data_IF_996574039035
#
_entry.id   IF_996574039035
#
_cell.length_a   1.000
_cell.length_b   1.000
_cell.length_c   1.000
_cell.angle_alpha   90.00
_cell.angle_beta   90.00
_cell.angle_gamma   90.00
#
_symmetry.space_group_name_H-M   'P 1'
#
loop_
_entity.id
_entity.type
_entity.pdbx_description
1 polymer ?
#
# COMPACT_ATOMS: atom_id res chain seq x y z
N UNK A 1 -12.62 13.92 -4.08
CA UNK A 1 -13.61 12.97 -3.55
C UNK A 1 -12.83 11.85 -3.53
N UNK A 2 -12.62 10.63 -3.05
CA UNK A 2 -12.10 9.39 -3.40
C UNK A 2 -13.73 8.36 -3.52
N UNK A 3 -13.31 7.60 -4.37
CA UNK A 3 -14.55 6.43 -4.44
C UNK A 3 -14.14 5.39 -3.65
N UNK A 4 -15.04 4.64 -2.93
CA UNK A 4 -15.03 3.12 -2.25
C UNK A 4 -14.86 2.71 -3.11
N UNK A 5 -13.87 1.26 -3.25
CA UNK A 5 -13.79 0.46 -4.74
C UNK A 5 -13.79 -1.11 -3.94
N UNK A 6 -14.31 -1.77 -5.03
CA UNK A 6 -14.01 -3.20 -3.86
C UNK A 6 -12.85 -3.45 -3.82
N UNK A 7 -12.35 -4.54 -3.00
CA UNK A 7 -11.03 -4.52 -2.56
C UNK A 7 -10.52 -5.50 -1.06
N UNK A 8 -9.57 -5.30 -0.55
CA UNK A 8 -9.12 -5.74 0.34
C UNK A 8 -7.71 -5.47 0.45
N UNK A 9 -7.52 -4.98 1.87
CA UNK A 9 -5.97 -4.72 2.35
C UNK A 9 -5.35 -5.34 3.90
N UNK A 10 -4.48 -6.45 4.09
CA UNK A 10 -3.80 -6.92 5.42
C UNK A 10 -2.16 -6.46 4.85
N UNK A 11 -1.76 -6.28 6.15
CA UNK A 11 -0.51 -6.29 6.92
C UNK A 11 -0.20 -6.41 8.64
N UNK A 12 0.71 -6.95 8.47
CA UNK A 12 1.27 -7.29 9.85
C UNK A 12 2.49 -6.25 10.51
N UNK A 13 1.86 -5.58 11.63
CA UNK A 13 2.93 -4.44 12.14
C UNK A 13 3.70 -5.15 13.48
N UNK A 14 4.96 -4.73 13.56
CA UNK A 14 5.64 -4.81 14.31
C UNK A 14 6.85 -5.97 14.41
N UNK A 15 7.12 -7.23 15.47
CA UNK A 15 7.63 -8.00 15.48
C UNK A 15 7.55 -9.11 15.52
N UNK A 16 7.97 -10.51 15.34
CA UNK A 16 7.38 -11.91 15.31
C UNK A 16 6.73 -12.09 17.07
N UNK A 17 7.37 -11.61 17.89
CA UNK A 17 7.27 -11.25 19.16
C UNK A 17 5.79 -10.56 19.90
N UNK A 18 5.69 -9.28 18.75
CA UNK A 18 4.39 -8.59 19.02
C UNK A 18 4.07 -7.99 17.94
N UNK A 19 3.70 -8.32 17.26
CA UNK A 19 2.64 -8.65 15.91
C UNK A 19 1.14 -8.02 16.08
N UNK A 20 0.25 -6.77 15.56
CA UNK A 20 0.02 -6.33 15.06
C UNK A 20 -0.98 -6.70 13.91
N UNK A 21 -2.12 -7.45 13.58
CA UNK A 21 -2.34 -7.61 12.23
C UNK A 21 -3.41 -6.94 11.72
N UNK A 22 -3.09 -5.85 11.16
CA UNK A 22 -4.20 -4.76 9.89
C UNK A 22 -4.91 -5.68 8.72
N UNK A 23 -6.17 -5.96 9.37
CA UNK A 23 -6.84 -6.30 8.05
C UNK A 23 -8.34 -5.64 7.44
N UNK A 24 -8.42 -5.44 6.21
CA UNK A 24 -9.87 -4.72 5.42
C UNK A 24 -9.88 -5.96 4.73
N UNK A 25 -11.41 -6.40 4.53
CA UNK A 25 -11.87 -6.81 3.20
C UNK A 25 -13.05 -6.27 2.75
N UNK A 26 -13.55 -5.02 3.16
CA UNK A 26 -14.66 -4.58 2.65
C UNK A 26 -13.93 -3.17 2.09
N UNK A 27 -13.64 -3.03 0.74
CA UNK A 27 -13.26 -1.95 0.37
C UNK A 27 -12.41 -0.90 0.95
N UNK A 28 -11.61 -0.32 -0.46
CA UNK A 28 -10.25 0.81 -0.43
C UNK A 28 -11.22 2.17 -0.78
N UNK A 29 -10.36 3.22 -0.14
CA UNK A 29 -10.83 4.75 -0.61
C UNK A 29 -9.51 4.69 -1.91
N UNK A 30 -10.50 5.22 -2.65
CA UNK A 30 -9.34 5.44 -4.12
C UNK A 30 -9.64 6.67 -4.85
N UNK A 31 -8.72 7.43 -4.91
CA UNK A 31 -8.37 8.75 -5.93
C UNK A 31 -7.17 9.29 -6.11
N UNK A 32 -6.87 9.79 -7.07
CA UNK A 32 -5.94 10.46 -8.15
C UNK A 32 -5.56 11.56 -7.42
N UNK A 33 -4.43 12.51 -7.00
CA UNK A 33 -3.86 13.51 -6.41
C UNK A 33 -2.88 13.88 -7.12
N UNK A 34 -2.69 14.69 -8.06
CA UNK A 34 -1.40 15.22 -8.03
C UNK A 34 -0.19 14.32 -8.89
N UNK A 35 -0.96 13.22 -9.96
CA UNK A 35 -0.12 12.18 -10.76
C UNK A 35 -0.30 11.22 -9.56
N UNK A 36 -0.41 10.88 -8.38
CA UNK A 36 -0.61 9.72 -7.25
C UNK A 36 -1.49 9.60 -7.28
N UNK A 37 -1.91 8.00 -7.53
CA UNK A 37 -3.20 6.56 -6.99
C UNK A 37 -3.02 6.57 -5.70
N UNK A 38 -4.00 7.33 -5.09
CA UNK A 38 -4.26 6.87 -3.78
C UNK A 38 -5.26 6.17 -2.97
N UNK A 39 -4.53 4.83 -2.58
CA UNK A 39 -5.41 4.00 -1.70
C UNK A 39 -5.06 3.94 -0.57
N UNK A 40 -6.17 4.16 0.15
CA UNK A 40 -6.39 4.00 1.42
C UNK A 40 -7.45 2.83 2.32
N UNK A 41 -6.99 2.19 3.06
CA UNK A 41 -7.28 1.33 3.87
C UNK A 41 -7.68 1.91 5.63
N UNK A 42 -8.47 2.07 5.63
CA UNK A 42 -9.05 2.82 6.89
C UNK A 42 -10.09 1.98 8.15
N UNK A 43 -9.59 1.37 8.73
CA UNK A 43 -10.93 0.74 9.87
C UNK A 43 -11.94 1.60 10.48
N UNK A 44 -12.66 0.74 11.18
CA UNK A 44 -13.97 1.36 11.96
C UNK A 44 -12.90 2.41 13.19
N UNK A 45 -11.70 1.94 13.57
CA UNK A 45 -11.12 2.69 14.69
C UNK A 45 -10.25 4.21 14.24
N UNK A 46 -10.49 4.01 12.89
CA UNK A 46 -9.99 5.56 12.22
C UNK A 46 -8.16 5.38 12.04
N UNK A 47 -7.48 3.76 12.18
CA UNK A 47 -6.45 3.46 11.95
C UNK A 47 -5.83 3.30 9.93
N UNK A 48 -5.19 3.54 9.56
CA UNK A 48 -5.40 3.65 8.61
C UNK A 48 -3.91 3.67 7.35
N UNK A 49 -3.84 2.45 6.96
CA UNK A 49 -2.80 2.10 6.00
C UNK A 49 -3.18 3.00 4.29
N UNK A 50 -2.08 3.66 3.58
CA UNK A 50 -1.73 4.47 3.08
C UNK A 50 -0.65 3.73 2.20
N UNK A 51 -1.19 3.66 0.45
CA UNK A 51 -0.58 3.44 -0.19
C UNK A 51 -0.77 4.44 -1.50
N UNK A 52 0.18 5.15 -2.02
CA UNK A 52 0.81 5.67 -2.67
C UNK A 52 1.57 5.34 -4.25
N UNK A 53 1.15 5.49 -4.93
CA UNK A 53 1.56 5.23 -6.35
C UNK A 53 1.38 5.89 -7.34
N UNK A 54 2.96 5.92 -8.08
CA UNK A 54 3.18 7.12 -9.40
C UNK A 54 1.80 6.32 -10.46
N UNK A 55 1.13 7.64 -11.14
CA UNK A 55 -0.01 7.62 -12.09
C UNK A 55 0.20 6.93 -13.55
N UNK A 56 1.48 6.46 -13.82
CA UNK A 56 2.59 5.81 -14.95
C UNK A 56 2.95 4.62 -14.36
N UNK A 57 2.82 4.05 -13.06
CA UNK A 57 3.41 3.36 -12.58
C UNK A 57 2.93 2.04 -13.25
N UNK A 58 3.71 0.79 -14.12
CA UNK A 58 3.38 -0.15 -13.98
C UNK A 58 3.90 -1.65 -13.41
N UNK A 59 3.11 -2.68 -14.00
CA UNK A 59 3.69 -3.72 -13.29
C UNK A 59 5.44 -4.18 -13.09
N UNK A 60 5.61 -4.41 -11.91
CA UNK A 60 6.84 -4.59 -11.58
C UNK A 60 7.43 -4.94 -10.26
N UNK A 61 8.67 -4.46 -9.74
CA UNK A 61 9.28 -4.70 -8.28
C UNK A 61 9.77 -2.99 -8.24
N UNK A 62 9.14 -2.72 -6.89
CA UNK A 62 10.03 -1.54 -6.48
C UNK A 62 10.52 -1.31 -5.43
N UNK A 63 11.36 -0.11 -5.27
CA UNK A 63 11.61 0.24 -3.39
C UNK A 63 10.05 0.68 -2.98
N UNK A 64 9.91 0.74 -1.29
CA UNK A 64 9.34 1.16 -1.16
C UNK A 64 9.63 1.98 0.28
N UNK A 65 9.23 2.94 0.25
CA UNK A 65 9.47 3.77 1.90
C UNK A 65 8.44 3.49 2.87
N UNK A 66 8.56 3.36 3.65
CA UNK A 66 7.48 3.02 4.74
C UNK A 66 7.60 4.21 6.02
N UNK A 67 6.75 4.79 5.83
CA UNK A 67 6.93 5.68 6.98
C UNK A 67 5.74 5.84 8.33
N UNK A 68 5.51 6.60 9.12
CA UNK A 68 4.37 6.43 9.91
C UNK A 68 3.85 8.14 10.04
N UNK A 69 2.60 7.72 10.37
CA UNK A 69 1.51 6.60 10.64
C UNK A 69 1.29 6.00 8.91
N UNK A 70 1.50 4.59 9.35
CA UNK A 70 1.77 3.63 7.84
C UNK A 70 1.53 4.18 6.44
N UNK A 71 1.72 5.19 6.04
CA UNK A 71 2.24 5.16 4.56
C UNK A 71 3.16 4.19 4.02
N UNK A 72 2.83 3.90 2.90
CA UNK A 72 3.95 2.87 1.63
C UNK A 72 3.61 4.13 0.54
N UNK A 73 5.18 4.58 0.57
CA UNK A 73 5.57 5.39 -1.19
C UNK A 73 6.39 4.22 -2.30
N UNK A 74 6.06 4.04 -3.20
CA UNK A 74 6.98 4.11 -4.12
C UNK A 74 7.63 4.86 -4.34
N UNK A 75 9.33 4.15 -4.35
CA UNK A 75 10.08 5.51 -4.74
C UNK A 75 10.71 4.96 -6.37
N UNK A 76 10.95 5.33 -7.10
CA UNK A 76 12.27 5.52 -8.13
C UNK A 76 13.55 5.57 -7.76
N UNK A 77 14.12 5.11 -8.20
CA UNK A 77 15.55 4.68 -8.01
C UNK A 77 16.56 5.86 -8.21
N UNK A 78 16.57 6.83 -6.77
CA UNK A 78 17.29 8.15 -6.58
C UNK A 78 17.74 7.39 -5.69
N UNK A 79 19.13 7.90 -5.71
CA UNK A 79 19.81 7.38 -4.64
C UNK A 79 20.03 8.81 -3.27
N UNK A 80 20.61 7.81 -1.69
CA UNK A 80 20.48 8.31 -0.95
C UNK A 80 19.00 8.58 0.14
N UNK A 81 18.18 7.27 0.35
CA UNK A 81 17.36 7.17 1.34
C UNK A 81 18.16 6.25 2.39
N UNK A 82 17.74 6.90 3.56
CA UNK A 82 19.03 6.28 5.14
C UNK A 82 18.05 5.12 5.81
N UNK A 83 16.51 5.34 5.11
CA UNK A 83 15.38 4.03 5.76
C UNK A 83 15.79 2.71 5.43
N UNK A 84 15.29 1.84 5.97
CA UNK A 84 14.94 0.37 5.70
C UNK A 84 14.09 0.23 4.63
N UNK A 85 15.07 -0.84 3.54
CA UNK A 85 14.39 -0.75 2.28
C UNK A 85 12.69 -1.70 2.08
N UNK A 86 11.95 -1.11 1.95
CA UNK A 86 10.58 -1.90 1.71
C UNK A 86 10.67 -2.53 0.34
N UNK A 87 9.98 -3.54 0.11
CA UNK A 87 9.90 -3.83 -1.46
C UNK A 87 8.39 -3.91 -1.85
N UNK A 88 7.58 -3.69 -3.29
CA UNK A 88 6.85 -3.97 -3.75
C UNK A 88 6.86 -4.94 -4.63
N UNK A 89 5.72 -5.92 -5.26
CA UNK A 89 5.37 -6.55 -6.00
C UNK A 89 4.47 -5.94 -6.50
N UNK A 90 3.68 -5.50 -7.64
CA UNK A 90 2.96 -4.80 -8.29
C UNK A 90 2.61 -5.21 -9.53
N UNK A 91 1.19 -5.94 -9.72
CA UNK A 91 0.57 -5.88 -10.51
C UNK A 91 -0.34 -5.04 -11.07
N UNK A 92 -0.58 -4.90 -12.57
CA UNK A 92 -1.77 -4.20 -12.86
C UNK A 92 -2.72 -4.83 -14.01
N UNK A 93 -3.80 -5.12 -14.54
CA UNK A 93 -4.37 -6.48 -14.99
C UNK A 93 -4.89 -5.04 -16.03
N UNK A 94 -5.42 -5.83 -17.02
CA UNK A 94 -5.89 -4.88 -18.30
C UNK A 94 -7.27 -4.21 -18.17
N UNK A 95 -7.98 -4.70 -17.09
CA UNK A 95 -9.07 -4.06 -16.39
C UNK A 95 -8.97 -3.43 -15.32
N UNK A 96 -8.29 -2.77 -14.95
CA UNK A 96 -7.30 -2.00 -13.82
C UNK A 96 -7.36 -2.50 -12.43
N UNK A 97 -7.22 -3.53 -12.27
CA UNK A 97 -7.45 -4.23 -11.16
C UNK A 97 -5.12 -3.84 -10.71
N UNK A 98 -5.67 -3.27 -9.11
CA UNK A 98 -3.88 -3.17 -8.78
C UNK A 98 -4.07 -4.12 -7.90
N UNK A 99 -2.91 -5.37 -7.69
CA UNK A 99 -2.37 -6.34 -6.91
C UNK A 99 -1.10 -6.17 -6.66
N UNK A 100 -0.94 -5.81 -5.02
CA UNK A 100 0.33 -5.31 -4.59
C UNK A 100 0.72 -6.24 -3.27
N UNK A 101 2.18 -7.23 -3.45
CA UNK A 101 2.53 -7.69 -2.19
C UNK A 101 3.81 -6.73 -1.82
N UNK A 102 3.79 -6.64 -0.43
CA UNK A 102 5.05 -6.15 -0.14
C UNK A 102 5.19 -6.13 2.02
N UNK A 103 6.75 -5.49 1.58
CA UNK A 103 7.28 -5.90 3.13
C UNK A 103 8.38 -4.41 3.50
N UNK A 104 8.94 -4.43 4.56
CA UNK A 104 9.73 -3.64 4.99
C UNK A 104 9.74 -3.22 6.31
N UNK A 105 10.80 -1.98 6.69
CA UNK A 105 10.87 -1.41 7.78
C UNK A 105 10.60 -0.14 7.89
N UNK A 106 9.51 0.29 8.66
CA UNK A 106 9.73 1.82 8.64
C UNK A 106 11.35 2.64 9.68
N UNK A 107 11.47 3.94 9.50
CA UNK A 107 12.61 4.69 10.20
C UNK A 107 12.58 4.47 11.80
N UNK A 108 11.33 4.33 12.48
CA UNK A 108 11.67 3.68 13.72
C UNK A 108 11.78 2.31 14.16
N UNK A 109 12.47 1.03 13.30
CA UNK A 109 12.67 0.15 13.01
C UNK A 109 11.42 -0.38 13.13
N UNK A 110 10.14 -0.34 12.90
CA UNK A 110 8.84 -0.78 13.47
C UNK A 110 8.88 -1.96 11.73
N UNK A 111 8.53 -3.70 11.91
CA UNK A 111 8.56 -4.18 11.07
C UNK A 111 7.38 -4.45 10.24
N UNK A 112 6.79 -4.14 8.85
CA UNK A 112 5.60 -4.55 8.40
C UNK A 112 5.60 -5.68 7.15
N UNK A 113 4.77 -6.74 7.31
CA UNK A 113 5.07 -7.93 6.97
C UNK A 113 3.86 -8.37 6.36
N UNK A 114 4.03 -9.51 5.46
CA UNK A 114 2.81 -10.30 4.90
C UNK A 114 1.85 -8.96 4.69
N UNK A 115 1.99 -8.15 3.70
CA UNK A 115 1.48 -6.91 3.16
C UNK A 115 1.05 -7.17 2.05
N UNK A 116 -0.36 -7.16 1.48
CA UNK A 116 -0.91 -6.90 0.61
C UNK A 116 -1.94 -6.61 0.28
N UNK A 117 -2.72 -5.68 -0.74
CA UNK A 117 -3.60 -5.08 -1.13
C UNK A 117 -4.21 -5.71 -2.38
N UNK A 118 -5.82 -5.85 -2.72
CA UNK A 118 -6.17 -5.39 -4.05
C UNK A 118 -7.42 -4.89 -4.60
N UNK A 119 -6.88 -3.51 -5.29
CA UNK A 119 -7.83 -2.98 -5.56
C UNK A 119 -8.82 -2.75 -6.83
N UNK A 120 -9.58 -3.11 -7.79
CA UNK A 120 -10.33 -3.13 -8.64
C UNK A 120 -11.02 -1.49 -8.85
N UNK A 121 -10.95 -0.90 -9.64
CA UNK A 121 -10.85 0.08 -10.29
C UNK A 121 -12.73 0.24 -11.28
N UNK A 122 -12.63 -0.84 -11.44
CA UNK A 122 -13.74 -0.94 -12.40
C UNK A 122 -14.88 -1.79 -11.21
N UNK A 123 -16.26 -1.27 -11.72
CA UNK A 123 -17.20 -2.08 -10.66
C UNK A 123 -17.79 -2.85 -12.06
N UNK A 124 -17.92 -4.28 -11.93
CA UNK A 124 -18.68 -4.81 -13.07
C UNK A 124 -19.89 -4.27 -12.91
N UNK A 125 -20.90 -3.77 -14.38
CA UNK A 125 -21.82 -3.10 -14.91
C UNK A 125 -23.06 -4.48 -14.67
#
# INVERSE_FOLDING_TARGET
>A
MGANRPGFFHADIGSAENRLEFRLKEGLNYFSRGGVHCIEAVNDQREGFYVYLPADIVTGEYQLQIGLPSIVHVTDNSEAELYPQGALKLTIDAEGQFTGEFSGIDADGVAVENGAFQLTLSVPG
#
